data_IF_222056566954
#
_entry.id   IF_222056566954
#
_cell.length_a   1.000
_cell.length_b   1.000
_cell.length_c   1.000
_cell.angle_alpha   90.00
_cell.angle_beta   90.00
_cell.angle_gamma   90.00
#
_symmetry.space_group_name_H-M   'P 1'
#
loop_
_entity.id
_entity.type
_entity.pdbx_description
1 polymer ?
#
# COMPACT_ATOMS: atom_id res chain seq x y z
N UNK A 1 31.51 2.00 -27.63
CA UNK A 1 30.16 2.58 -28.73
C UNK A 1 28.90 1.96 -27.64
N UNK A 2 28.05 2.49 -27.67
CA UNK A 2 26.68 2.02 -26.76
C UNK A 2 25.54 1.69 -27.69
N UNK A 3 24.92 0.36 -27.69
CA UNK A 3 24.38 0.10 -29.01
C UNK A 3 23.26 0.86 -29.24
N UNK A 4 22.83 1.03 -27.75
CA UNK A 4 21.57 2.38 -27.74
C UNK A 4 21.75 3.34 -28.62
N UNK A 5 22.77 4.34 -28.82
CA UNK A 5 23.06 5.12 -29.96
C UNK A 5 22.83 5.00 -31.00
N UNK A 6 22.79 3.64 -32.01
CA UNK A 6 23.04 3.08 -33.12
C UNK A 6 21.10 3.67 -33.02
N UNK A 7 20.27 3.36 -32.63
CA UNK A 7 19.03 2.90 -32.73
C UNK A 7 18.19 4.67 -32.26
N UNK A 8 19.15 5.61 -31.91
CA UNK A 8 18.22 7.05 -31.80
C UNK A 8 17.03 6.64 -30.81
N UNK A 9 17.44 5.78 -29.55
CA UNK A 9 16.10 5.49 -28.79
C UNK A 9 16.35 6.07 -27.41
N UNK A 10 15.87 6.84 -27.01
CA UNK A 10 16.48 7.79 -25.98
C UNK A 10 16.31 6.78 -24.38
N UNK A 11 17.38 6.74 -23.60
CA UNK A 11 17.39 6.48 -22.36
C UNK A 11 15.88 5.83 -21.68
N UNK A 12 15.40 7.27 -21.69
CA UNK A 12 14.16 6.95 -20.89
C UNK A 12 13.31 6.02 -21.28
N UNK A 13 12.56 5.89 -22.71
CA UNK A 13 12.13 4.65 -23.58
C UNK A 13 12.47 3.03 -22.50
N UNK A 14 13.85 3.24 -22.01
CA UNK A 14 13.53 1.55 -21.19
C UNK A 14 13.72 2.16 -19.67
N UNK A 15 13.59 2.96 -19.49
CA UNK A 15 13.18 3.06 -17.57
C UNK A 15 12.17 2.10 -17.28
N UNK A 16 12.66 1.06 -16.86
CA UNK A 16 11.95 -0.28 -16.27
C UNK A 16 10.72 0.32 -15.02
N UNK A 17 11.41 1.25 -14.30
CA UNK A 17 10.13 1.48 -13.40
C UNK A 17 8.70 2.43 -13.83
N UNK A 18 8.90 2.95 -15.02
CA UNK A 18 7.32 3.03 -15.27
C UNK A 18 6.53 1.95 -15.79
N UNK A 19 7.05 1.03 -16.79
CA UNK A 19 6.45 -0.25 -16.69
C UNK A 19 5.84 -1.14 -15.28
N UNK A 20 6.90 -1.11 -14.49
CA UNK A 20 6.75 -1.56 -13.29
C UNK A 20 5.47 -1.14 -12.62
N UNK A 21 5.38 -0.02 -12.56
CA UNK A 21 4.32 0.92 -11.63
C UNK A 21 3.15 0.66 -12.62
N UNK A 22 2.69 0.93 -13.96
CA UNK A 22 1.29 0.32 -14.74
C UNK A 22 0.85 -1.03 -14.19
N UNK A 23 2.06 -1.71 -14.00
CA UNK A 23 1.71 -3.09 -14.20
C UNK A 23 1.23 -3.13 -12.83
N UNK A 24 1.83 -3.01 -11.44
CA UNK A 24 1.09 -2.99 -10.13
C UNK A 24 -0.33 -2.05 -10.34
N UNK A 25 -0.66 -0.99 -10.96
CA UNK A 25 -1.69 -0.45 -11.04
C UNK A 25 -2.93 -1.21 -11.23
N UNK A 26 -2.07 -1.35 -12.78
CA UNK A 26 -3.63 -2.66 -12.83
C UNK A 26 -3.76 -3.83 -12.17
N UNK A 27 -2.93 -4.23 -11.42
CA UNK A 27 -3.21 -5.33 -10.70
C UNK A 27 -4.12 -4.82 -9.33
N UNK A 28 -3.76 -3.37 -9.19
CA UNK A 28 -4.36 -3.38 -7.82
C UNK A 28 -5.57 -2.56 -8.16
N UNK A 29 -6.34 -2.40 -9.46
CA UNK A 29 -7.57 -2.23 -10.33
C UNK A 29 -7.99 -3.66 -10.27
N UNK A 30 -7.60 -4.37 -10.66
CA UNK A 30 -7.82 -5.87 -10.82
C UNK A 30 -8.37 -6.73 -9.50
N UNK A 31 -7.74 -6.23 -8.22
CA UNK A 31 -8.03 -6.89 -7.08
C UNK A 31 -8.99 -6.09 -6.12
N UNK A 32 -9.49 -4.61 -7.05
CA UNK A 32 -10.12 -4.20 -6.45
C UNK A 32 -10.73 -2.36 -6.05
N UNK A 33 -9.33 -2.02 -6.15
CA UNK A 33 -8.97 -0.90 -6.62
C UNK A 33 -9.27 0.20 -7.48
N UNK A 34 -10.57 -0.06 -7.93
CA UNK A 34 -11.18 0.50 -9.16
C UNK A 34 -10.99 2.54 -9.90
N UNK A 35 -10.98 2.49 -8.72
CA UNK A 35 -10.87 4.04 -8.87
C UNK A 35 -8.56 4.68 -10.00
N UNK A 36 -8.40 3.48 -9.65
CA UNK A 36 -7.47 3.21 -10.59
C UNK A 36 -7.42 3.14 -11.88
N UNK A 37 -7.07 4.15 -12.86
CA UNK A 37 -7.04 4.10 -14.33
C UNK A 37 -6.14 3.12 -14.95
N UNK A 38 -6.91 1.99 -15.48
CA UNK A 38 -6.22 0.92 -16.14
C UNK A 38 -5.09 1.61 -17.10
N UNK A 39 -4.26 0.74 -17.65
CA UNK A 39 -3.17 1.20 -18.83
C UNK A 39 -2.94 -0.09 -19.43
N UNK A 40 -2.27 -0.01 -20.98
CA UNK A 40 -2.53 -0.99 -21.37
C UNK A 40 -1.00 -2.21 -21.37
N UNK A 41 -0.62 -1.73 -19.73
CA UNK A 41 0.86 -2.80 -19.69
C UNK A 41 -0.09 -3.96 -19.05
N UNK A 42 0.82 -4.80 -19.82
CA UNK A 42 0.68 -6.83 -19.09
C UNK A 42 0.78 -6.75 -17.61
N UNK A 43 0.24 -7.17 -16.90
CA UNK A 43 0.29 -7.65 -15.25
C UNK A 43 0.78 -9.15 -15.74
N UNK A 44 1.84 -9.24 -14.82
CA UNK A 44 2.75 -10.38 -14.33
C UNK A 44 1.50 -11.28 -13.61
N UNK A 45 1.72 -12.48 -13.98
CA UNK A 45 1.14 -14.03 -13.57
C UNK A 45 1.18 -14.11 -12.12
N UNK A 46 2.41 -13.86 -11.78
CA UNK A 46 2.69 -13.57 -9.65
C UNK A 46 1.11 -12.60 -9.26
N UNK A 47 1.00 -11.59 -10.50
CA UNK A 47 0.28 -10.32 -9.03
C UNK A 47 -1.28 -11.00 -9.54
N UNK A 48 -1.57 -12.16 -10.41
CA UNK A 48 -2.94 -12.89 -9.72
C UNK A 48 -3.45 -12.97 -8.68
N UNK A 49 -2.26 -13.27 -7.45
CA UNK A 49 -2.56 -13.46 -6.38
C UNK A 49 -2.48 -12.43 -5.16
N UNK A 50 -3.77 -11.79 -4.94
CA UNK A 50 -4.19 -10.76 -3.44
C UNK A 50 -2.56 -10.45 -3.43
N UNK A 51 -2.50 -11.14 -2.22
CA UNK A 51 -1.26 -11.04 -1.43
C UNK A 51 0.39 -10.85 -1.79
N UNK A 52 0.53 -11.22 -3.21
CA UNK A 52 1.70 -11.20 -4.13
C UNK A 52 1.67 -9.51 -3.91
N UNK A 53 0.24 -8.88 -4.81
CA UNK A 53 0.38 -7.39 -4.65
C UNK A 53 0.59 -6.33 -4.00
N UNK A 54 0.13 -7.08 -2.65
CA UNK A 54 -0.13 -6.31 -1.21
C UNK A 54 1.77 -6.43 -0.91
N UNK A 55 2.17 -7.03 -0.98
CA UNK A 55 3.50 -7.45 -0.77
C UNK A 55 4.42 -6.55 -1.64
N UNK A 56 4.26 -7.07 -2.66
CA UNK A 56 5.07 -6.10 -3.64
C UNK A 56 4.94 -4.14 -3.65
N UNK A 57 3.37 -3.95 -3.21
CA UNK A 57 3.66 -2.27 -3.22
C UNK A 57 4.21 -1.74 -1.01
N UNK A 58 3.98 -3.04 -0.35
CA UNK A 58 4.16 -2.19 0.48
C UNK A 58 6.02 -2.41 0.76
N UNK A 59 6.22 -3.79 -0.13
CA UNK A 59 8.51 -3.18 -0.27
C UNK A 59 8.58 -2.52 -1.04
N UNK A 60 8.19 -2.24 -2.40
CA UNK A 60 8.84 -1.16 -3.23
C UNK A 60 7.81 -0.58 -3.50
N UNK A 61 7.46 0.53 -2.66
CA UNK A 61 5.71 1.62 -3.15
C UNK A 61 6.75 2.75 -3.95
N UNK A 62 6.02 2.77 -5.01
CA UNK A 62 6.40 3.80 -6.13
C UNK A 62 5.29 4.54 -6.02
N UNK A 63 4.37 4.78 -5.28
CA UNK A 63 3.68 6.24 -5.65
C UNK A 63 2.81 5.93 -4.41
N UNK A 64 2.49 7.10 -3.35
CA UNK A 64 1.49 7.15 -2.56
C UNK A 64 0.31 6.89 -3.05
N UNK A 65 -0.26 6.82 -4.09
CA UNK A 65 -1.60 6.25 -4.85
C UNK A 65 -1.88 4.59 -4.87
N UNK A 66 -0.93 4.21 -4.73
CA UNK A 66 -0.38 2.68 -4.66
C UNK A 66 -1.02 1.72 -3.67
N UNK A 67 -0.13 3.00 -2.11
CA UNK A 67 -0.14 2.73 -1.03
C UNK A 67 -1.74 2.83 -0.62
N UNK A 68 -2.59 3.81 -0.72
CA UNK A 68 -3.83 4.44 -0.23
C UNK A 68 -4.62 3.18 -1.12
N UNK A 69 -4.62 2.50 -2.52
CA UNK A 69 -5.31 1.85 -3.08
C UNK A 69 -5.21 0.13 -2.44
N UNK A 70 -4.29 -0.10 -1.68
CA UNK A 70 -4.51 -1.37 -0.47
C UNK A 70 -5.64 -0.87 0.18
N UNK A 71 -6.02 0.13 0.47
CA UNK A 71 -7.34 0.10 1.52
C UNK A 71 -8.68 -0.89 0.71
N UNK A 72 -8.95 -0.04 -0.28
CA UNK A 72 -9.84 -1.09 -1.10
C UNK A 72 -9.94 -2.44 -1.83
N UNK A 73 -8.44 -2.75 -1.79
CA UNK A 73 -7.97 -4.24 -2.06
C UNK A 73 -8.42 -4.77 -0.81
N UNK A 74 -8.08 -4.66 0.23
CA UNK A 74 -7.94 -4.99 1.61
C UNK A 74 -9.43 -5.52 2.25
N UNK A 75 -10.23 -4.47 1.46
CA UNK A 75 -11.93 -4.45 1.97
C UNK A 75 -12.44 -5.55 0.99
N UNK A 76 -12.21 -5.56 -0.08
CA UNK A 76 -12.73 -6.42 -1.72
C UNK A 76 -11.98 -8.14 -1.29
N UNK A 77 -11.53 -7.92 -0.51
CA UNK A 77 -10.11 -9.32 -0.23
C UNK A 77 -10.46 -10.01 0.89
N UNK A 78 -11.48 -9.44 1.71
CA UNK A 78 -11.30 -9.67 3.30
C UNK A 78 -11.26 -11.47 3.86
N UNK A 79 -11.88 -12.18 2.65
CA UNK A 79 -11.73 -13.51 2.88
C UNK A 79 -10.74 -14.48 1.98
N UNK A 80 -10.20 -13.68 1.39
CA UNK A 80 -8.70 -14.02 0.73
C UNK A 80 -7.68 -13.84 0.88
N UNK A 81 -7.54 -12.81 1.79
CA UNK A 81 -6.23 -12.21 2.51
C UNK A 81 -6.35 -13.37 3.71
N UNK A 82 -4.81 -13.87 4.23
CA UNK A 82 -4.33 -14.24 5.15
C UNK A 82 -3.57 -13.06 5.60
N UNK A 83 -3.63 -12.12 6.89
CA UNK A 83 -3.02 -11.57 7.73
C UNK A 83 -1.49 -11.90 8.16
N UNK A 84 -1.77 -13.33 8.69
CA UNK A 84 -0.68 -13.88 9.12
C UNK A 84 0.13 -14.39 7.87
N UNK A 85 -0.05 -14.81 6.44
CA UNK A 85 0.47 -14.93 5.72
C UNK A 85 1.64 -14.15 5.34
N UNK A 86 1.16 -12.63 4.71
CA UNK A 86 1.66 -11.05 5.27
C UNK A 86 2.89 -10.96 5.86
N UNK A 87 2.20 -11.23 7.38
CA UNK A 87 2.86 -10.70 7.88
C UNK A 87 4.25 -11.61 8.54
N UNK A 88 4.18 -13.01 7.97
CA UNK A 88 5.33 -14.08 7.66
C UNK A 88 6.57 -13.49 6.72
N UNK A 89 5.69 -13.57 5.38
CA UNK A 89 6.54 -12.87 4.09
C UNK A 89 7.18 -11.51 4.55
N UNK A 90 6.24 -10.20 5.05
CA UNK A 90 7.09 -9.21 5.17
C UNK A 90 8.07 -8.93 6.69
N UNK A 91 7.72 -10.03 7.06
CA UNK A 91 8.91 -10.43 8.31
C UNK A 91 10.17 -10.73 7.72
N UNK A 92 10.42 -11.65 6.76
CA UNK A 92 11.52 -11.92 6.32
C UNK A 92 12.24 -10.81 5.08
N UNK A 93 11.42 -9.87 5.07
CA UNK A 93 11.63 -9.18 3.90
C UNK A 93 12.36 -7.48 5.14
N UNK A 94 12.47 -8.07 6.93
CA UNK A 94 12.22 -6.79 7.27
C UNK A 94 11.28 -5.99 7.14
N UNK A 95 9.90 -5.95 6.88
CA UNK A 95 9.06 -4.76 6.49
C UNK A 95 7.53 -4.92 6.93
N UNK A 96 7.68 -6.04 8.41
CA UNK A 96 6.65 -6.38 8.91
C UNK A 96 6.19 -4.74 9.38
N UNK A 97 7.02 -3.95 10.45
CA UNK A 97 6.07 -2.75 10.71
C UNK A 97 5.47 -1.99 9.48
N UNK A 98 5.90 -2.16 8.57
CA UNK A 98 4.89 -1.53 7.31
C UNK A 98 3.32 -2.22 6.83
N UNK A 99 3.25 -3.52 7.36
CA UNK A 99 1.43 -4.06 7.36
C UNK A 99 1.21 -3.51 8.95
N UNK A 100 1.74 -3.13 9.55
CA UNK A 100 1.28 -2.87 11.09
C UNK A 100 0.45 -1.26 11.22
N UNK A 101 1.52 -0.51 9.88
CA UNK A 101 1.25 0.93 9.44
C UNK A 101 -0.33 0.88 8.85
N UNK A 102 -0.31 -0.13 7.72
CA UNK A 102 -1.14 -0.27 6.87
C UNK A 102 -2.51 -0.31 7.82
N UNK A 103 -2.64 -1.37 8.32
CA UNK A 103 -3.60 -2.29 9.02
C UNK A 103 -4.08 -1.01 10.24
N UNK A 104 -3.28 -0.22 11.01
CA UNK A 104 -3.75 0.64 11.87
C UNK A 104 -4.44 1.76 10.92
N UNK A 105 -3.68 2.23 9.66
CA UNK A 105 -4.41 3.28 8.99
C UNK A 105 -5.93 3.03 8.78
N UNK A 106 -5.58 1.79 8.14
CA UNK A 106 -7.06 1.58 7.52
C UNK A 106 -8.34 1.14 8.15
N UNK A 107 -8.02 0.66 9.77
CA UNK A 107 -8.44 0.50 10.54
C UNK A 107 -9.22 1.99 11.05
N UNK A 108 -8.63 2.86 10.68
CA UNK A 108 -8.82 4.05 11.65
C UNK A 108 -10.06 4.73 10.61
N UNK A 109 -8.94 4.19 9.06
CA UNK A 109 -10.32 5.23 8.04
C UNK A 109 -11.44 4.16 7.70
N UNK A 110 -11.97 2.84 8.28
CA UNK A 110 -12.90 2.01 7.92
C UNK A 110 -14.01 2.58 9.02
N UNK A 111 -13.33 3.24 9.96
CA UNK A 111 -14.53 4.33 11.07
C UNK A 111 -15.22 5.58 11.02
N UNK A 112 -14.16 6.11 9.89
CA UNK A 112 -14.98 7.32 9.25
C UNK A 112 -15.49 7.41 7.83
N UNK A 113 -14.91 5.98 7.15
CA UNK A 113 -15.66 5.70 6.01
C UNK A 113 -17.17 6.09 5.91
N UNK A 114 -18.14 6.03 5.06
CA UNK A 114 -19.74 6.02 5.05
C UNK A 114 -19.74 4.82 4.09
N UNK A 115 -20.16 3.83 4.38
CA UNK A 115 -20.65 2.80 3.13
C UNK A 115 -22.27 2.31 3.19
N UNK A 116 -22.43 2.80 1.63
CA UNK A 116 -23.61 2.64 1.30
C UNK A 116 -24.14 1.59 1.33
N UNK A 117 -23.85 0.45 0.67
CA UNK A 117 -24.24 -0.91 0.54
C UNK A 117 -24.31 -2.03 1.85
N UNK A 118 -25.16 -2.83 1.75
CA UNK A 118 -25.21 -3.69 2.98
C UNK A 118 -24.46 -4.48 3.13
N UNK A 119 -23.83 -5.18 1.50
CA UNK A 119 -22.55 -5.55 1.42
C UNK A 119 -20.88 -5.12 1.98
N UNK A 120 -21.03 -3.81 1.52
CA UNK A 120 -19.60 -3.10 1.96
C UNK A 120 -19.59 -2.75 3.44
N UNK A 121 -20.61 -2.48 4.18
CA UNK A 121 -20.95 -2.89 5.69
C UNK A 121 -20.34 -4.06 6.13
N UNK A 122 -21.02 -5.06 5.70
CA UNK A 122 -20.37 -6.08 6.15
C UNK A 122 -19.42 -6.64 5.93
N UNK A 123 -18.30 -6.48 5.01
CA UNK A 123 -17.31 -6.41 4.47
C UNK A 123 -16.51 -5.55 4.96
N UNK A 124 -16.73 -4.45 5.67
CA UNK A 124 -16.02 -3.12 6.57
C UNK A 124 -15.92 -3.71 7.97
N UNK A 125 -16.60 -4.16 8.20
CA UNK A 125 -17.12 -4.53 9.86
C UNK A 125 -16.16 -6.21 10.04
N UNK A 126 -16.13 -6.94 8.87
CA UNK A 126 -15.57 -8.57 8.77
C UNK A 126 -13.63 -8.28 8.74
N UNK A 127 -13.57 -7.14 7.68
CA UNK A 127 -12.08 -6.31 7.61
C UNK A 127 -11.54 -5.49 9.08
N UNK A 128 -12.14 -4.70 9.49
CA UNK A 128 -11.97 -4.26 11.10
C UNK A 128 -11.82 -5.44 12.27
N UNK A 129 -12.47 -6.46 12.32
CA UNK A 129 -12.80 -7.10 13.09
C UNK A 129 -11.51 -8.66 12.97
N UNK A 130 -11.18 -8.30 11.85
CA UNK A 130 -9.57 -9.26 11.45
C UNK A 130 -8.37 -8.35 12.08
N UNK A 131 -9.08 -7.14 11.62
CA UNK A 131 -7.13 -6.50 12.04
C UNK A 131 -7.21 -6.21 13.42
N UNK A 132 -8.84 -5.85 14.16
CA UNK A 132 -8.49 -5.55 15.60
C UNK A 132 -8.03 -6.75 16.51
N UNK A 133 -8.23 -7.76 16.28
CA UNK A 133 -7.94 -9.07 16.30
C UNK A 133 -6.22 -9.55 15.81
N UNK A 134 -6.08 -9.55 14.96
CA UNK A 134 -4.34 -9.61 14.40
C UNK A 134 -3.72 -8.75 14.83
N UNK A 135 -3.75 -7.51 14.68
CA UNK A 135 -2.82 -6.57 14.89
C UNK A 135 -2.21 -6.57 15.99
N UNK A 136 -2.76 -6.85 17.40
CA UNK A 136 -2.02 -6.69 18.91
C UNK A 136 -0.66 -7.64 18.58
N UNK A 137 -0.78 -9.24 17.54
CA UNK A 137 -0.34 -10.14 17.66
C UNK A 137 1.16 -10.02 16.67
N UNK A 138 1.02 -8.66 15.97
CA UNK A 138 2.53 -7.80 15.36
C UNK A 138 3.40 -7.34 16.39
N UNK A 139 4.83 -7.85 15.83
CA UNK A 139 5.86 -7.02 16.90
C UNK A 139 5.85 -5.78 16.69
N UNK A 140 6.03 -4.92 17.95
CA UNK A 140 5.85 -3.20 17.61
C UNK A 140 7.54 -3.45 17.13
N UNK A 141 7.65 -2.59 16.71
CA UNK A 141 8.98 -1.99 16.47
C UNK A 141 9.83 -1.24 18.20
N UNK A 142 11.10 -1.56 18.31
CA UNK A 142 11.42 -0.97 19.76
C UNK A 142 11.52 0.38 19.44
N UNK A 143 11.69 1.34 20.05
CA UNK A 143 11.49 3.56 20.02
C UNK A 143 12.32 3.43 19.56
N UNK A 144 13.62 2.35 19.84
CA UNK A 144 15.09 3.21 18.86
C UNK A 144 15.15 2.30 17.63
N UNK A 145 14.31 1.81 17.11
CA UNK A 145 14.39 1.06 16.02
C UNK A 145 14.50 1.90 14.90
N UNK A 146 15.46 1.85 13.99
CA UNK A 146 15.60 3.04 12.68
C UNK A 146 14.32 2.88 12.26
N UNK A 147 13.89 4.36 11.60
CA UNK A 147 12.65 4.84 10.81
C UNK A 147 12.75 4.42 9.64
N UNK A 148 11.64 3.61 9.54
CA UNK A 148 11.33 2.96 7.78
C UNK A 148 10.56 3.93 7.06
N UNK A 149 11.67 4.46 6.37
CA UNK A 149 11.33 5.44 5.18
C UNK A 149 9.98 4.79 4.09
N UNK A 150 9.02 5.28 3.72
CA UNK A 150 8.29 4.54 2.75
C UNK A 150 8.36 5.53 1.73
N UNK A 151 8.95 7.30 1.68
CA UNK A 151 8.88 7.31 0.35
C UNK A 151 10.10 7.47 -0.24
N UNK A 152 10.04 6.77 -1.07
CA UNK A 152 11.26 6.96 -1.88
C UNK A 152 12.12 7.94 -2.23
N UNK A 153 11.61 9.12 -2.39
CA UNK A 153 12.06 10.19 -3.11
C UNK A 153 12.73 11.33 -2.09
N UNK A 154 12.69 10.75 -1.00
CA UNK A 154 13.07 11.47 0.11
C UNK A 154 14.52 11.19 0.39
N UNK A 155 15.24 12.19 0.34
CA UNK A 155 17.41 11.67 1.13
C UNK A 155 17.85 12.57 1.58
N UNK A 156 17.38 13.31 2.19
CA UNK A 156 17.96 14.56 3.25
C UNK A 156 17.34 14.39 4.42
N UNK A 157 18.05 14.44 5.63
CA UNK A 157 18.18 14.10 7.23
C UNK A 157 17.23 15.22 7.40
N UNK A 158 16.64 16.41 7.01
CA UNK A 158 16.13 17.46 7.49
C UNK A 158 14.48 17.11 6.50
N UNK A 159 14.46 16.43 5.76
CA UNK A 159 13.30 15.89 5.34
C UNK A 159 12.47 14.94 6.19
N UNK A 160 13.62 13.83 6.80
CA UNK A 160 13.32 12.61 6.87
C UNK A 160 12.33 13.51 8.66
N UNK A 161 13.14 14.33 9.15
CA UNK A 161 12.64 14.57 10.06
C UNK A 161 11.47 15.83 10.28
N UNK A 162 11.69 15.97 9.14
CA UNK A 162 9.89 16.89 8.73
C UNK A 162 9.07 15.90 8.60
N UNK A 163 8.94 14.86 8.07
CA UNK A 163 8.25 13.91 7.86
C UNK A 163 7.76 13.09 8.85
N UNK A 164 8.62 12.80 9.79
CA UNK A 164 8.45 11.81 11.13
C UNK A 164 7.69 12.88 11.95
N UNK A 165 7.74 14.18 12.24
CA UNK A 165 7.20 15.02 12.45
C UNK A 165 5.36 15.24 12.57
N UNK A 166 5.14 15.73 11.18
CA UNK A 166 3.93 15.71 10.65
C UNK A 166 3.36 14.55 10.29
N UNK A 167 3.89 13.31 10.41
CA UNK A 167 3.18 11.73 10.14
C UNK A 167 2.37 11.51 11.35
N UNK A 168 1.61 10.95 10.95
CA UNK A 168 0.26 9.81 11.76
C UNK A 168 0.37 9.91 12.65
N UNK A 169 -0.57 9.05 14.04
CA UNK A 169 -0.15 8.49 15.06
C UNK A 169 0.15 6.94 15.04
N UNK A 170 -0.75 6.23 13.84
CA UNK A 170 -0.35 5.62 13.10
C UNK A 170 0.78 5.25 12.89
N UNK A 171 1.43 6.38 12.07
CA UNK A 171 2.68 5.90 11.39
C UNK A 171 3.83 5.72 12.63
N UNK A 172 3.48 6.75 13.56
CA UNK A 172 4.76 6.92 14.56
C UNK A 172 4.77 5.63 15.57
N UNK A 173 3.46 4.92 15.77
CA UNK A 173 3.30 3.79 16.65
C UNK A 173 4.26 2.66 15.70
N UNK A 174 4.42 2.80 14.62
CA UNK A 174 4.83 1.53 13.53
C UNK A 174 6.57 2.08 13.27
N UNK A 175 6.64 3.34 13.57
CA UNK A 175 8.19 3.65 13.19
C UNK A 175 8.05 3.89 11.81
N UNK A 176 7.72 4.21 11.09
CA UNK A 176 6.84 4.35 9.20
C UNK A 176 6.99 6.20 9.14
N UNK A 177 8.02 6.68 8.46
CA UNK A 177 7.57 7.67 8.44
C UNK A 177 7.22 7.91 7.00
N UNK A 178 6.29 8.65 6.68
CA UNK A 178 4.96 8.46 5.64
C UNK A 178 4.60 9.83 5.90
N UNK A 179 3.55 10.63 4.54
CA UNK A 179 3.14 11.83 4.56
C UNK A 179 1.41 11.15 4.42
N UNK A 180 1.38 9.84 4.67
CA UNK A 180 -0.03 9.08 4.37
C UNK A 180 -0.60 9.33 5.73
N UNK A 181 -1.99 9.84 5.80
CA UNK A 181 -2.69 9.61 7.06
C UNK A 181 -4.00 8.52 6.83
N UNK A 182 -4.36 8.74 8.02
CA UNK A 182 -6.24 7.59 7.72
C UNK A 182 -6.96 8.46 6.56
N UNK A 183 -6.84 9.93 6.59
CA UNK A 183 -7.66 10.42 5.70
C UNK A 183 -7.51 10.36 4.27
N UNK A 184 -6.25 9.99 3.93
CA UNK A 184 -6.08 9.70 2.55
C UNK A 184 -6.19 8.50 2.07
N UNK A 185 -6.24 7.31 2.56
CA UNK A 185 -7.15 5.86 2.73
C UNK A 185 -9.21 5.91 2.68
N UNK A 186 -9.62 7.16 3.78
CA UNK A 186 -10.61 7.24 3.28
C UNK A 186 -10.78 8.27 1.82
N UNK A 187 -10.33 8.68 1.38
CA UNK A 187 -10.16 9.34 -0.01
C UNK A 187 -10.48 8.47 -0.97
N UNK A 188 -9.07 7.50 -0.94
CA UNK A 188 -9.30 6.33 -1.54
C UNK A 188 -10.45 5.50 -1.73
N UNK A 189 -11.06 5.08 -0.72
CA UNK A 189 -12.13 4.27 -0.60
C UNK A 189 -13.35 4.85 -0.92
N UNK A 190 -13.88 6.75 -1.12
CA UNK A 190 -14.65 6.93 -1.44
C UNK A 190 -14.66 6.84 -3.23
N UNK A 191 -13.45 7.45 -3.52
CA UNK A 191 -12.74 7.56 -5.41
C UNK A 191 -13.20 6.25 -5.11
N UNK A 192 -12.68 5.17 -4.51
CA UNK A 192 -13.40 3.54 -4.92
C UNK A 192 -15.10 3.49 -5.61
N UNK A 193 -15.53 4.04 -4.57
CA UNK A 193 -16.86 3.77 -4.16
C UNK A 193 -17.62 4.20 -5.43
N UNK A 194 -17.16 5.33 -5.52
CA UNK A 194 -17.63 6.53 -7.28
C UNK A 194 -17.75 6.26 -8.38
N UNK A 195 -16.94 4.71 -8.68
CA UNK A 195 -16.56 4.30 -9.82
C UNK A 195 -17.55 3.06 -10.06
N UNK A 196 -17.89 2.56 -9.17
CA UNK A 196 -18.90 1.26 -8.93
C UNK A 196 -20.48 1.41 -9.49
#
# INVERSE_FOLDING_TARGET
MRILELFNVGVEHFAPTRRASSAIQNALARHGARHLVTSPAVVPSRFDEVTEVVVEVLVSPESPRHLTALGPVLLRNVDRLSLAELASRLAKLGRHARLGWLLDAVSTALDAVVFVTAADRRDARRLRTAIDLFLPSLPRPAEEAPLDLIDAEVRSAKTVARIEAESSEEAKRWRVATRLAPTDFVEAQEANRDVG
#
